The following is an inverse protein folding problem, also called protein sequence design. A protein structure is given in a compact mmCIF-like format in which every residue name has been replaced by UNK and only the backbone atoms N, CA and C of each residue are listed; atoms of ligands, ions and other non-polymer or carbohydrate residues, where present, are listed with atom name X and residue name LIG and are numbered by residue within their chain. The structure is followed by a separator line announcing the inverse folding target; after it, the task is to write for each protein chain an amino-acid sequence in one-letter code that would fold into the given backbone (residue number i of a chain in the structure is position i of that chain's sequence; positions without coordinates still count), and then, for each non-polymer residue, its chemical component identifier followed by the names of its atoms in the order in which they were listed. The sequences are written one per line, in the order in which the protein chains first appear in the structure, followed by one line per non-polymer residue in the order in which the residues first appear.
data_IF_462067376467
#
_entry.id   IF_462067376467
#
_cell.length_a   1.000
_cell.length_b   1.000
_cell.length_c   1.000
_cell.angle_alpha   90.00
_cell.angle_beta   90.00
_cell.angle_gamma   90.00
#
_symmetry.space_group_name_H-M   'P 1'
#
loop_
_entity.id
_entity.type
_entity.pdbx_description
1 polymer ?
#
# COMPACT_ATOMS: atom_id res chain seq x y z
N UNK A 1 34.47 17.29 21.49
CA UNK A 1 33.68 17.16 20.59
C UNK A 1 32.24 16.63 20.49
N UNK A 2 30.86 16.74 20.79
CA UNK A 2 30.18 16.04 21.11
C UNK A 2 29.42 16.41 19.36
N UNK A 3 29.69 15.62 18.40
CA UNK A 3 29.04 15.66 16.85
C UNK A 3 27.94 15.30 16.99
N UNK A 4 26.49 16.78 16.89
CA UNK A 4 25.41 16.69 16.97
C UNK A 4 24.84 16.30 15.81
N UNK A 5 25.02 15.03 15.46
CA UNK A 5 24.39 14.39 13.75
C UNK A 5 22.41 14.20 14.42
N UNK A 6 22.20 15.54 14.23
CA UNK A 6 20.77 15.48 13.80
C UNK A 6 20.65 15.54 12.75
N UNK A 7 19.62 14.97 12.21
CA UNK A 7 19.73 14.83 10.59
C UNK A 7 19.14 16.08 10.20
N UNK A 8 19.67 16.52 9.05
CA UNK A 8 19.08 18.10 8.27
C UNK A 8 17.33 17.80 8.78
N UNK A 9 16.83 18.87 8.97
CA UNK A 9 15.13 18.88 8.81
C UNK A 9 14.49 18.27 7.58
N UNK A 10 15.23 18.58 6.40
CA UNK A 10 15.05 18.15 5.14
C UNK A 10 15.26 17.07 4.38
N UNK A 11 16.07 15.90 4.99
CA UNK A 11 16.27 14.57 4.20
C UNK A 11 15.74 13.99 4.64
N UNK A 12 15.27 12.77 3.92
CA UNK A 12 14.35 11.41 3.89
C UNK A 12 15.15 10.57 4.94
N UNK A 13 14.08 10.36 5.88
CA UNK A 13 14.21 9.87 7.28
C UNK A 13 14.65 7.92 6.49
N UNK A 14 14.10 7.79 5.20
CA UNK A 14 14.61 6.43 4.50
C UNK A 14 14.85 6.64 2.83
N UNK A 15 15.89 6.25 2.56
CA UNK A 15 16.01 6.39 0.50
C UNK A 15 16.20 5.04 0.20
N UNK A 16 16.09 4.98 -1.17
CA UNK A 16 16.61 4.06 -2.05
C UNK A 16 17.78 3.30 -1.76
N UNK A 17 17.83 1.56 -1.89
CA UNK A 17 19.05 1.30 -1.94
C UNK A 17 20.17 1.35 -3.12
N UNK A 18 20.08 3.02 -3.43
CA UNK A 18 21.27 3.00 -4.91
C UNK A 18 22.30 2.23 -4.77
N UNK A 19 22.59 2.48 -3.92
CA UNK A 19 24.33 1.84 -4.19
C UNK A 19 24.67 -0.18 -3.89
N UNK A 20 22.75 -0.60 -4.14
CA UNK A 20 22.94 -2.26 -3.32
C UNK A 20 21.78 -2.82 -4.69
N UNK A 21 22.17 -2.44 -5.97
CA UNK A 21 21.63 -2.82 -7.02
C UNK A 21 20.58 -4.04 -7.64
N UNK A 22 20.96 -5.59 -6.53
CA UNK A 22 20.57 -6.35 -5.87
C UNK A 22 19.42 -6.53 -5.06
N UNK A 23 19.09 -5.23 -4.88
CA UNK A 23 17.80 -5.12 -3.78
C UNK A 23 16.70 -4.63 -4.30
N UNK A 24 15.86 -5.15 -3.56
CA UNK A 24 14.30 -5.21 -4.15
C UNK A 24 14.08 -3.82 -4.16
N UNK A 25 15.03 -2.28 -3.61
CA UNK A 25 14.13 -1.13 -3.39
C UNK A 25 15.13 -0.40 -4.42
N UNK A 26 16.33 -0.23 -4.80
CA UNK A 26 17.01 0.28 -5.23
C UNK A 26 17.03 1.55 -6.11
N UNK A 27 15.92 1.16 -6.87
CA UNK A 27 15.85 2.51 -8.07
C UNK A 27 14.24 3.41 -7.64
N UNK A 28 13.63 2.72 -6.31
CA UNK A 28 12.64 3.45 -5.55
C UNK A 28 12.26 3.00 -4.86
N UNK A 29 10.89 3.84 -3.57
CA UNK A 29 10.53 3.52 -2.28
C UNK A 29 9.47 4.78 -2.02
N UNK A 30 8.01 4.18 -2.08
CA UNK A 30 6.96 5.11 -1.57
C UNK A 30 6.20 4.13 -0.39
N UNK A 31 5.33 4.94 0.07
CA UNK A 31 3.93 4.70 1.63
C UNK A 31 4.28 4.00 2.23
N UNK A 32 4.94 4.45 3.37
CA UNK A 32 5.69 4.19 4.65
C UNK A 32 4.34 3.77 5.47
N UNK A 33 4.28 2.59 6.05
CA UNK A 33 3.24 2.57 6.98
C UNK A 33 3.70 1.90 8.25
N UNK A 34 3.60 3.19 8.98
CA UNK A 34 4.28 2.71 10.69
C UNK A 34 3.70 2.37 11.82
N UNK A 35 4.18 1.54 12.66
CA UNK A 35 3.10 0.72 13.92
C UNK A 35 4.17 1.46 14.82
N UNK A 36 3.78 1.78 16.37
CA UNK A 36 4.17 1.47 17.39
C UNK A 36 4.23 0.59 17.82
N UNK A 37 5.48 0.21 18.83
CA UNK A 37 5.95 -1.04 19.23
C UNK A 37 4.80 -1.43 19.77
N UNK A 38 4.14 -2.51 19.82
CA UNK A 38 2.89 -3.13 20.37
C UNK A 38 3.37 -4.01 21.77
N UNK A 39 2.23 -4.53 22.18
CA UNK A 39 3.11 -5.12 23.53
C UNK A 39 4.04 -6.50 23.46
N UNK A 40 5.30 -6.18 24.44
CA UNK A 40 6.33 -7.28 24.28
C UNK A 40 7.24 -6.57 22.88
N UNK A 41 7.14 -5.31 22.32
CA UNK A 41 8.02 -5.25 21.22
C UNK A 41 8.65 -4.00 21.95
N UNK A 42 9.96 -3.25 21.28
CA UNK A 42 10.62 -2.62 21.70
C UNK A 42 10.78 -1.85 20.62
N UNK A 43 10.47 -1.56 19.31
CA UNK A 43 10.84 -0.92 18.55
C UNK A 43 9.32 -0.60 17.65
N UNK A 44 9.67 0.09 16.83
CA UNK A 44 8.59 1.11 15.93
C UNK A 44 9.19 -0.06 14.80
N UNK A 45 8.29 -0.13 13.78
CA UNK A 45 7.81 -0.79 12.33
C UNK A 45 7.62 -0.36 11.25
N UNK A 46 8.41 -0.01 10.62
CA UNK A 46 7.82 0.45 9.09
C UNK A 46 7.58 0.24 7.78
N UNK A 47 6.35 -0.67 7.28
CA UNK A 47 6.61 -1.26 5.87
C UNK A 47 6.62 -0.11 4.90
N UNK A 48 7.31 -0.75 3.85
CA UNK A 48 7.28 0.41 2.68
C UNK A 48 7.22 -0.43 1.45
N UNK A 49 6.95 -0.05 0.35
CA UNK A 49 6.79 -0.71 -0.74
C UNK A 49 7.77 0.17 -2.12
N UNK A 50 8.41 -0.51 -2.70
CA UNK A 50 9.24 0.14 -4.12
C UNK A 50 9.85 -0.66 -5.47
N UNK A 51 10.51 -0.80 -6.02
CA UNK A 51 10.84 -1.73 -6.98
C UNK A 51 12.60 -1.16 -7.38
N UNK A 52 13.04 -2.05 -8.13
CA UNK A 52 14.70 -2.04 -8.76
C UNK A 52 14.71 -1.77 -10.41
N UNK A 53 13.78 -0.31 -10.69
CA UNK A 53 13.14 -0.27 -11.86
C UNK A 53 12.29 -1.44 -12.66
N UNK A 54 11.68 -2.43 -12.66
CA UNK A 54 11.18 -3.01 -13.15
C UNK A 54 10.37 -3.66 -12.19
N UNK A 55 8.75 -4.34 -12.44
CA UNK A 55 7.95 -5.55 -12.50
C UNK A 55 8.49 -6.95 -12.40
N UNK A 56 8.25 -8.01 -11.75
CA UNK A 56 8.78 -8.97 -11.32
C UNK A 56 8.93 -9.81 -12.86
N UNK A 57 8.37 -9.43 -14.20
CA UNK A 57 8.66 -10.28 -15.32
C UNK A 57 9.54 -9.05 -16.38
N UNK A 58 10.19 -8.18 -15.69
CA UNK A 58 11.17 -7.58 -16.44
C UNK A 58 10.25 -6.37 -16.90
N UNK A 59 8.81 -6.14 -17.30
CA UNK A 59 8.08 -5.17 -17.16
C UNK A 59 8.46 -3.60 -16.71
N UNK A 60 8.79 -2.48 -17.49
CA UNK A 60 9.30 -1.34 -16.96
C UNK A 60 8.14 -0.91 -16.31
N UNK A 61 8.32 -0.37 -14.22
CA UNK A 61 7.48 -0.20 -13.50
C UNK A 61 7.02 0.78 -14.00
N UNK A 62 5.36 1.28 -14.14
CA UNK A 62 5.06 2.83 -14.08
C UNK A 62 4.76 3.51 -12.87
N UNK A 63 4.28 2.43 -12.12
CA UNK A 63 4.12 3.07 -10.39
C UNK A 63 5.39 2.70 -9.38
N UNK A 64 5.95 3.05 -8.27
CA UNK A 64 6.70 2.79 -7.77
C UNK A 64 6.64 1.48 -7.04
N UNK A 65 5.38 0.84 -6.98
CA UNK A 65 5.06 -0.37 -6.56
C UNK A 65 5.86 -1.70 -6.95
N UNK A 66 6.00 -2.54 -6.76
CA UNK A 66 6.48 -3.35 -6.64
C UNK A 66 6.87 -5.11 -5.88
N UNK A 67 7.17 -4.04 -4.59
CA UNK A 67 7.65 -5.25 -3.84
C UNK A 67 7.46 -5.02 -2.33
N UNK A 68 8.01 -5.70 -1.12
CA UNK A 68 7.54 -4.52 0.13
C UNK A 68 8.58 -4.82 0.82
N UNK A 69 9.23 -3.86 2.03
CA UNK A 69 10.14 -4.28 2.64
C UNK A 69 9.81 -3.39 4.56
N UNK A 70 10.74 -4.13 5.19
CA UNK A 70 10.59 -3.44 6.83
C UNK A 70 11.93 -2.73 7.02
N UNK A 71 11.49 -1.62 7.98
CA UNK A 71 12.80 -0.75 8.49
C UNK A 71 12.25 -0.88 9.88
N UNK A 72 12.91 -0.96 10.70
CA UNK A 72 12.70 -0.29 12.59
C UNK A 72 13.57 0.94 12.67
N UNK A 73 12.78 1.00 13.81
CA UNK A 73 13.66 2.33 14.61
C UNK A 73 13.20 2.28 16.59
N UNK A 74 14.03 2.73 16.74
CA UNK A 74 14.05 2.52 18.68
C UNK A 74 13.01 3.88 18.62
N UNK A 75 13.54 5.33 18.24
CA UNK A 75 12.66 6.36 18.23
C UNK A 75 11.44 7.08 17.62
N UNK A 76 11.03 6.35 16.74
CA UNK A 76 10.14 6.16 15.37
C UNK A 76 11.19 7.53 14.23
N UNK A 77 12.09 7.90 14.50
CA UNK A 77 12.46 9.13 13.70
C UNK A 77 13.91 8.44 12.84
N UNK A 78 14.84 7.90 13.39
CA UNK A 78 16.00 7.17 12.75
C UNK A 78 15.11 5.72 12.28
N UNK A 79 15.58 5.30 11.29
CA UNK A 79 15.10 3.75 10.92
C UNK A 79 16.53 3.14 9.71
N UNK A 80 16.01 1.81 10.58
CA UNK A 80 17.07 1.04 10.12
C UNK A 80 16.70 -0.39 8.84
N UNK A 81 16.64 -0.67 7.53
CA UNK A 81 15.72 -1.54 7.17
C UNK A 81 16.77 -2.72 7.72
N UNK A 82 15.55 -3.38 7.16
CA UNK A 82 15.66 -5.23 7.64
C UNK A 82 15.78 -5.85 6.65
N UNK A 83 16.82 -6.69 6.55
CA UNK A 83 16.82 -8.13 5.58
C UNK A 83 15.44 -8.35 5.62
N UNK A 84 14.99 -8.79 4.40
CA UNK A 84 13.58 -10.10 4.66
C UNK A 84 13.92 -11.23 3.96
N UNK A 85 13.57 -12.40 4.03
CA UNK A 85 13.41 -13.49 3.80
C UNK A 85 13.75 -14.11 2.51
N UNK A 86 12.84 -13.17 1.40
CA UNK A 86 13.34 -13.01 0.30
C UNK A 86 14.96 -13.39 -0.42
N UNK A 87 15.05 -13.66 -1.61
CA UNK A 87 16.57 -13.62 -2.20
C UNK A 87 16.79 -12.36 -2.45
N UNK A 88 15.77 -11.41 -2.90
CA UNK A 88 16.28 -9.71 -3.05
C UNK A 88 15.95 -8.96 -1.52
N UNK A 89 15.88 -9.65 -0.54
CA UNK A 89 15.63 -9.18 0.84
C UNK A 89 14.58 -8.67 1.23
N UNK A 90 13.53 -8.37 0.63
CA UNK A 90 12.20 -7.95 0.82
C UNK A 90 11.21 -9.34 1.97
N UNK A 91 10.29 -8.67 2.43
CA UNK A 91 9.14 -9.05 3.29
C UNK A 91 8.54 -9.68 2.62
N UNK A 92 7.67 -9.23 1.56
CA UNK A 92 6.79 -9.63 0.87
C UNK A 92 6.64 -8.83 -0.62
N UNK A 93 6.36 -9.91 -1.26
CA UNK A 93 6.36 -9.59 -2.91
C UNK A 93 5.17 -10.47 -3.88
N UNK A 94 4.92 -9.94 -5.19
CA UNK A 94 4.34 -10.57 -5.77
C UNK A 94 4.62 -12.13 -6.31
N UNK A 95 3.31 -12.70 -6.22
CA UNK A 95 3.17 -14.10 -6.28
C UNK A 95 4.16 -14.87 -6.93
N UNK A 96 4.76 -15.97 -7.01
CA UNK A 96 5.61 -16.74 -7.70
C UNK A 96 5.30 -17.20 -9.31
N UNK A 97 3.27 -17.03 -8.95
CA UNK A 97 2.63 -17.50 -10.23
C UNK A 97 2.90 -16.01 -11.12
N UNK A 98 2.97 -15.47 -12.00
CA UNK A 98 3.00 -14.28 -12.61
C UNK A 98 1.70 -14.22 -12.87
N UNK A 99 0.91 -15.19 -13.58
CA UNK A 99 -0.60 -15.35 -13.91
C UNK A 99 -1.53 -15.24 -12.69
N UNK A 100 -1.18 -15.14 -11.21
CA UNK A 100 -1.80 -14.54 -9.94
C UNK A 100 -2.35 -13.42 -10.61
N UNK A 101 -3.10 -12.68 -9.69
CA UNK A 101 -3.82 -11.22 -9.81
C UNK A 101 -3.17 -10.20 -9.25
N UNK A 102 -1.85 -10.65 -8.26
CA UNK A 102 -0.83 -9.96 -8.14
C UNK A 102 0.38 -10.58 -8.33
N UNK A 103 0.83 -11.26 -9.47
CA UNK A 103 1.67 -11.54 -9.80
C UNK A 103 2.85 -10.98 -10.39
N UNK A 104 2.24 -9.48 -10.79
CA UNK A 104 3.40 -8.36 -11.12
C UNK A 104 4.33 -8.05 -10.52
N UNK A 105 3.61 -7.27 -9.63
CA UNK A 105 3.59 -5.80 -8.40
C UNK A 105 3.03 -6.21 -7.37
N UNK A 106 2.92 -5.55 -6.32
CA UNK A 106 2.58 -5.47 -5.31
C UNK A 106 2.61 -4.34 -4.37
N UNK A 107 1.99 -3.99 -3.52
CA UNK A 107 2.78 -2.68 -2.30
C UNK A 107 1.35 -2.59 -1.16
N UNK A 108 2.36 -2.71 -0.07
CA UNK A 108 1.61 -2.46 1.32
C UNK A 108 0.69 -1.20 1.00
N UNK A 109 -0.40 -1.34 1.38
CA UNK A 109 -1.31 -0.35 1.97
C UNK A 109 -1.57 0.03 3.03
N UNK A 110 -1.70 -0.83 4.01
CA UNK A 110 -2.23 -0.76 5.49
C UNK A 110 -1.45 -2.17 6.24
N UNK A 111 -1.18 -1.83 7.82
CA UNK A 111 -0.59 -3.18 8.81
C UNK A 111 -1.39 -2.84 9.88
N UNK A 112 -2.19 -3.72 10.40
CA UNK A 112 -2.89 -3.66 11.66
C UNK A 112 -2.40 -4.72 12.72
N UNK A 113 -2.28 -4.71 13.67
CA UNK A 113 -2.29 -5.50 14.89
C UNK A 113 -3.65 -5.47 15.26
N UNK A 114 -3.27 -7.32 14.81
CA UNK A 114 -4.82 -8.23 15.94
C UNK A 114 -4.48 -8.13 17.84
N UNK A 115 -5.26 -8.81 18.03
CA UNK A 115 -5.33 -8.74 19.92
C UNK A 115 -4.33 -9.96 20.05
N UNK A 116 -4.16 -10.76 19.43
CA UNK A 116 -3.36 -12.21 19.80
C UNK A 116 -1.97 -11.50 19.11
N UNK A 117 -1.44 -10.18 18.67
CA UNK A 117 -0.38 -9.96 18.52
C UNK A 117 0.27 -10.27 17.30
N UNK A 118 -0.64 -10.81 16.74
CA UNK A 118 -0.44 -11.16 15.16
C UNK A 118 -1.02 -9.96 14.20
N UNK A 119 -0.01 -10.08 12.97
CA UNK A 119 -0.12 -8.65 12.26
C UNK A 119 -1.16 -9.12 10.79
N UNK A 120 -1.57 -8.05 10.52
CA UNK A 120 -2.59 -8.00 9.34
C UNK A 120 -1.98 -7.08 8.05
N UNK A 121 -1.56 -7.34 7.04
CA UNK A 121 -1.55 -6.52 6.04
C UNK A 121 -2.81 -6.51 4.98
N UNK A 122 -3.07 -5.49 4.69
CA UNK A 122 -4.06 -5.17 3.49
C UNK A 122 -3.11 -4.36 2.50
N UNK A 123 -2.80 -5.05 1.17
CA UNK A 123 -2.16 -4.91 0.67
C UNK A 123 -2.73 -4.71 -0.80
N UNK A 124 -2.03 -4.24 -2.00
CA UNK A 124 -2.51 -3.96 -3.20
C UNK A 124 -1.40 -4.92 -4.38
N UNK A 125 -2.04 -5.09 -5.48
CA UNK A 125 -1.24 -6.33 -6.42
C UNK A 125 -2.10 -5.90 -7.80
N UNK A 126 -1.04 -6.21 -8.56
CA UNK A 126 -1.56 -6.09 -9.75
C UNK A 126 -0.86 -7.22 -10.89
N UNK A 127 -1.25 -7.83 -11.90
CA UNK A 127 -0.93 -8.98 -12.48
C UNK A 127 -1.78 -9.71 -13.52
N UNK A 128 -2.09 -10.94 -13.93
CA UNK A 128 -2.38 -11.57 -15.20
C UNK A 128 -3.93 -11.90 -14.68
N UNK A 129 -4.57 -12.62 -13.63
CA UNK A 129 -5.39 -13.14 -13.27
C UNK A 129 -6.58 -11.70 -13.32
N UNK A 130 -7.43 -12.05 -14.68
CA UNK A 130 -8.79 -10.80 -14.15
C UNK A 130 -8.66 -9.20 -14.45
N UNK A 131 -7.17 -9.07 -14.59
CA UNK A 131 -7.48 -7.62 -14.91
C UNK A 131 -6.05 -7.11 -15.23
N UNK A 132 -5.98 -7.91 -16.40
CA UNK A 132 -4.46 -8.23 -16.89
C UNK A 132 -3.60 -6.24 -17.53
N UNK A 133 -4.76 -6.43 -18.31
CA UNK A 133 -4.48 -4.86 -19.10
C UNK A 133 -5.32 -3.79 -18.31
N UNK A 134 -4.50 -2.57 -18.03
CA UNK A 134 -5.72 -2.01 -18.00
C UNK A 134 -5.14 -0.41 -19.33
N UNK A 135 -5.75 0.50 -19.66
CA UNK A 135 -5.17 1.50 -20.36
C UNK A 135 -5.21 2.77 -19.95
N UNK A 136 -4.31 3.76 -19.42
CA UNK A 136 -3.90 4.70 -18.57
C UNK A 136 -3.58 6.06 -19.85
N UNK A 137 -4.18 6.85 -20.78
CA UNK A 137 -3.82 7.67 -21.46
C UNK A 137 -3.12 7.40 -22.99
N UNK A 138 -4.53 6.26 -23.27
CA UNK A 138 -4.28 5.26 -24.73
C UNK A 138 -2.63 4.40 -24.82
N UNK A 139 -2.08 4.19 -23.44
CA UNK A 139 -1.58 3.07 -23.31
C UNK A 139 -2.28 2.16 -22.95
N UNK A 140 -2.11 0.92 -22.94
CA UNK A 140 -2.21 -0.52 -21.75
C UNK A 140 -0.70 -0.97 -21.72
N UNK A 141 -0.95 -0.93 -19.90
CA UNK A 141 -0.57 -1.34 -19.08
C UNK A 141 -0.82 -2.60 -18.50
N UNK A 142 0.34 -3.56 -18.67
CA UNK A 142 0.22 -5.06 -17.61
C UNK A 142 -0.14 -4.48 -16.12
N UNK A 143 -0.57 -5.08 -15.32
CA UNK A 143 -0.99 -4.76 -13.93
C UNK A 143 -1.85 -3.96 -13.37
N UNK A 144 -1.83 -3.07 -14.62
CA UNK A 144 -2.21 -1.49 -13.89
C UNK A 144 -3.63 -1.64 -13.47
N UNK A 145 -4.22 -2.75 -13.94
CA UNK A 145 -5.53 -3.17 -12.96
C UNK A 145 -5.66 -3.63 -11.45
N UNK A 146 -4.82 -3.00 -10.45
CA UNK A 146 -4.62 -3.26 -9.39
C UNK A 146 -5.67 -3.92 -8.49
N UNK A 147 -5.72 -4.80 -7.92
CA UNK A 147 -6.93 -5.18 -6.83
C UNK A 147 -6.28 -5.39 -5.34
N UNK A 148 -7.36 -5.60 -4.19
CA UNK A 148 -6.64 -5.53 -2.68
C UNK A 148 -6.88 -6.68 -2.01
N UNK A 149 -5.79 -7.00 -1.73
CA UNK A 149 -5.47 -8.90 -0.89
C UNK A 149 -5.15 -8.41 0.64
N UNK A 150 -4.74 -9.48 0.80
CA UNK A 150 -4.72 -9.26 2.08
C UNK A 150 -3.57 -10.79 2.88
N UNK A 151 -2.92 -10.25 3.40
CA UNK A 151 -1.51 -11.14 3.87
C UNK A 151 -1.34 -11.01 5.75
N UNK A 152 -0.78 -12.24 6.24
CA UNK A 152 -1.08 -12.04 7.78
C UNK A 152 0.52 -12.89 7.99
N UNK A 153 0.78 -11.92 9.25
CA UNK A 153 2.27 -12.33 9.90
C UNK A 153 1.61 -12.92 10.95
N UNK A 154 2.89 -13.42 11.61
CA UNK A 154 3.07 -14.03 13.51
C UNK A 154 4.59 -13.77 13.68
N UNK A 155 5.32 -13.39 12.93
CA UNK A 155 6.71 -13.38 13.23
C UNK A 155 7.28 -11.70 13.35
N UNK A 156 6.23 -10.77 13.69
CA UNK A 156 6.36 -9.60 13.73
C UNK A 156 6.54 -8.82 12.59
N UNK A 157 5.71 -9.38 11.39
CA UNK A 157 5.95 -8.68 9.80
C UNK A 157 7.07 -9.07 9.44
N UNK A 158 8.06 -10.25 9.71
CA UNK A 158 9.05 -10.82 8.67
C UNK A 158 8.97 -11.13 7.16
N UNK A 159 7.62 -11.79 7.79
CA UNK A 159 7.37 -13.15 7.02
C UNK A 159 5.11 -12.76 6.66
N UNK A 160 5.58 -12.93 5.04
CA UNK A 160 3.81 -13.41 5.32
C UNK A 160 2.92 -14.04 4.30
N UNK A 161 1.85 -14.58 5.31
CA UNK A 161 1.20 -15.26 4.35
C UNK A 161 -0.02 -14.67 3.33
N UNK A 162 -0.33 -14.85 2.68
CA UNK A 162 -1.56 -14.69 2.19
C UNK A 162 -2.87 -15.12 2.57
N UNK A 163 -4.08 -14.23 2.70
CA UNK A 163 -4.95 -15.07 3.54
C UNK A 163 -6.40 -14.26 3.05
N UNK A 164 -6.71 -14.22 1.61
CA UNK A 164 -7.82 -13.71 1.19
C UNK A 164 -8.85 -14.40 1.00
N UNK A 165 -9.49 -14.26 -0.35
CA UNK A 165 -10.60 -15.22 -0.71
C UNK A 165 -10.50 -16.50 -1.75
N UNK A 166 -11.56 -17.11 -2.53
CA UNK A 166 -11.10 -17.99 -3.18
C UNK A 166 -10.81 -19.28 -2.45
N UNK A 167 -10.42 -20.21 -3.60
CA UNK A 167 -10.74 -21.52 -2.98
C UNK A 167 -9.30 -21.94 -2.61
N UNK A 168 -8.24 -21.12 -3.43
CA UNK A 168 -7.06 -21.51 -2.65
C UNK A 168 -6.47 -20.63 -0.98
N UNK A 169 -7.72 -19.67 -0.88
CA UNK A 169 -7.32 -18.53 0.15
C UNK A 169 -6.31 -17.43 -0.19
N UNK A 170 -6.01 -17.46 -1.65
CA UNK A 170 -4.82 -16.24 -1.91
C UNK A 170 -5.69 -15.32 -2.53
N UNK A 171 -7.08 -15.45 -3.33
CA UNK A 171 -7.68 -14.76 -4.04
C UNK A 171 -7.53 -12.78 -3.02
N UNK A 172 -7.97 -11.70 -4.12
CA UNK A 172 -8.04 -10.48 -4.06
C UNK A 172 -9.42 -10.17 -2.90
N UNK A 173 -9.29 -9.60 -1.72
CA UNK A 173 -10.51 -9.67 -0.72
C UNK A 173 -11.37 -8.57 -1.41
N UNK A 174 -10.96 -7.74 -1.78
CA UNK A 174 -11.93 -6.19 -2.94
C UNK A 174 -11.19 -6.13 -4.52
N UNK A 175 -12.03 -6.56 -5.05
CA UNK A 175 -11.80 -6.46 -6.49
C UNK A 175 -12.28 -5.08 -6.90
N UNK A 176 -11.31 -4.65 -8.29
CA UNK A 176 -11.64 -3.27 -9.08
C UNK A 176 -13.22 -3.52 -9.15
N UNK A 177 -13.81 -2.16 -9.73
CA UNK A 177 -14.96 -1.87 -10.61
C UNK A 177 -15.05 -1.44 -11.47
N UNK A 178 -16.03 -1.79 -12.96
CA UNK A 178 -15.46 -0.35 -13.41
C UNK A 178 -15.99 0.78 -13.54
N UNK A 179 -17.40 0.44 -12.75
CA UNK A 179 -18.09 1.84 -12.21
C UNK A 179 -17.14 2.75 -11.37
N UNK A 180 -15.96 2.11 -10.87
CA UNK A 180 -15.25 3.40 -9.86
C UNK A 180 -14.04 3.62 -10.80
N UNK A 181 -13.37 2.81 -11.42
CA UNK A 181 -12.56 2.77 -12.55
C UNK A 181 -11.43 1.81 -12.92
N UNK A 182 -10.37 2.00 -12.74
CA UNK A 182 -9.55 1.11 -13.88
C UNK A 182 -8.72 0.26 -12.48
N UNK A 183 -8.84 0.57 -11.15
CA UNK A 183 -8.57 0.06 -9.92
C UNK A 183 -8.96 0.11 -9.11
N UNK A 184 -8.72 -0.59 -8.08
CA UNK A 184 -8.62 -0.19 -6.43
C UNK A 184 -7.65 -0.41 -5.48
N UNK A 185 -7.22 0.79 -4.97
CA UNK A 185 -5.70 0.35 -4.36
C UNK A 185 -5.50 1.40 -3.01
N UNK A 186 -3.83 1.07 -2.48
CA UNK A 186 -4.02 2.05 -1.04
C UNK A 186 -5.46 1.93 -0.37
N UNK A 187 -5.37 0.54 0.27
CA UNK A 187 -6.35 0.26 1.14
C UNK A 187 -5.45 1.09 2.63
N UNK A 188 -6.47 1.68 3.81
CA UNK A 188 -6.60 2.08 4.94
C UNK A 188 -7.86 1.64 5.91
N UNK A 189 -7.52 0.66 6.69
CA UNK A 189 -8.24 -0.06 7.34
C UNK A 189 -8.45 1.09 8.94
N UNK A 190 -9.45 0.90 8.89
CA UNK A 190 -10.31 1.89 10.33
C UNK A 190 -11.39 0.70 11.23
N UNK A 191 -10.90 0.34 12.42
CA UNK A 191 -11.64 -0.83 13.01
C UNK A 191 -13.14 -0.13 14.27
N UNK A 192 -14.08 -0.23 14.03
CA UNK A 192 -15.04 -0.33 15.11
C UNK A 192 -15.61 -1.61 15.61
N UNK A 193 -16.34 -1.44 16.41
CA UNK A 193 -16.91 -2.79 17.48
C UNK A 193 -17.00 -3.53 16.45
N UNK A 194 -18.13 -3.47 15.88
CA UNK A 194 -18.77 -4.73 14.73
C UNK A 194 -18.68 -4.38 13.27
N UNK A 195 -17.92 -3.77 12.56
CA UNK A 195 -17.11 -3.27 11.55
C UNK A 195 -16.44 -2.64 10.81
N UNK A 196 -15.63 -3.17 9.99
CA UNK A 196 -14.26 -2.05 9.85
C UNK A 196 -14.98 -1.33 8.38
N UNK A 197 -13.95 -0.29 8.36
CA UNK A 197 -14.08 0.15 7.43
C UNK A 197 -12.61 0.35 6.64
N UNK A 198 -13.03 0.25 5.15
CA UNK A 198 -11.69 0.68 4.21
C UNK A 198 -12.41 1.77 3.74
N UNK A 199 -10.63 2.90 3.44
CA UNK A 199 -10.55 3.96 2.54
C UNK A 199 -9.48 3.42 1.54
N UNK A 200 -10.02 3.81 0.22
CA UNK A 200 -9.04 2.82 -0.66
C UNK A 200 -9.09 4.07 -2.15
N UNK A 201 -8.49 4.05 -2.98
CA UNK A 201 -8.96 4.69 -4.03
C UNK A 201 -8.80 4.20 -5.66
N UNK A 202 -9.39 4.66 -6.37
CA UNK A 202 -9.84 4.79 -7.82
C UNK A 202 -9.34 5.54 -8.88
N UNK A 203 -9.05 5.84 -9.77
CA UNK A 203 -9.08 5.92 -11.26
C UNK A 203 -9.82 5.74 -11.89
N UNK A 204 -10.56 6.92 -12.51
CA UNK A 204 -11.86 6.28 -13.06
C UNK A 204 -11.16 6.67 -15.08
N UNK A 205 -10.04 7.11 -15.34
CA UNK A 205 -9.63 7.65 -16.56
C UNK A 205 -9.21 8.72 -16.50
N UNK A 206 -9.56 9.29 -15.53
CA UNK A 206 -9.47 11.20 -15.61
C UNK A 206 -8.98 11.40 -14.51
N UNK A 207 -9.90 11.42 -13.16
CA UNK A 207 -9.49 11.37 -11.59
C UNK A 207 -9.22 10.31 -10.89
N UNK A 208 -8.48 10.77 -10.00
CA UNK A 208 -8.29 10.01 -8.77
C UNK A 208 -9.63 10.40 -7.50
N UNK A 209 -9.90 9.03 -6.76
CA UNK A 209 -10.98 9.76 -6.55
C UNK A 209 -11.00 8.46 -5.12
N UNK A 210 -11.27 9.21 -3.82
CA UNK A 210 -11.44 7.79 -2.75
C UNK A 210 -13.24 7.20 -2.39
N UNK A 211 -12.98 6.01 -2.30
CA UNK A 211 -13.88 5.08 -1.80
C UNK A 211 -13.66 4.34 -0.55
N UNK A 212 -15.19 3.91 -0.08
CA UNK A 212 -15.21 3.74 1.17
C UNK A 212 -15.74 2.31 0.84
N UNK A 213 -15.64 1.22 1.67
CA UNK A 213 -16.59 -0.19 1.77
C UNK A 213 -16.42 -0.57 3.46
N UNK A 214 -17.33 -1.28 3.73
CA UNK A 214 -17.42 -2.08 4.96
C UNK A 214 -17.36 -3.09 4.87
N UNK A 215 -17.13 -3.89 6.43
CA UNK A 215 -17.21 -5.22 6.41
C UNK A 215 -17.35 -5.76 7.89
N UNK A 216 -18.02 -7.03 7.79
CA UNK A 216 -18.28 -7.48 9.14
C UNK A 216 -17.74 -8.88 9.58
N UNK A 217 -16.85 -9.34 8.69
CA UNK A 217 -15.86 -10.49 8.58
C UNK A 217 -14.64 -10.35 8.84
N UNK A 218 -14.00 -9.42 9.77
CA UNK A 218 -13.01 -8.89 9.38
C UNK A 218 -11.88 -8.85 8.68
N UNK A 219 -12.74 -8.18 7.28
CA UNK A 219 -12.08 -7.84 5.92
C UNK A 219 -12.04 -9.05 5.00
N UNK A 220 -12.13 -10.20 5.39
CA UNK A 220 -12.44 -10.81 4.39
C UNK A 220 -13.80 -10.69 3.20
N UNK A 221 -14.65 -10.25 3.40
CA UNK A 221 -15.35 -9.57 2.49
C UNK A 221 -15.65 -8.08 2.62
N UNK A 222 -15.88 -7.35 1.75
CA UNK A 222 -15.90 -5.61 1.98
C UNK A 222 -17.42 -5.62 0.96
N UNK A 223 -18.44 -4.67 1.57
CA UNK A 223 -19.59 -4.37 1.05
C UNK A 223 -19.86 -2.80 1.20
N UNK A 224 -21.10 -2.44 0.74
CA UNK A 224 -21.95 -1.40 1.03
C UNK A 224 -20.63 0.02 0.20
N UNK A 225 -20.21 -0.20 -0.73
CA UNK A 225 -19.21 0.50 -1.81
C UNK A 225 -19.72 1.99 -1.94
N UNK A 226 -19.46 3.05 -1.69
CA UNK A 226 -19.49 4.46 -1.57
C UNK A 226 -18.26 5.21 -1.93
N UNK A 227 -18.91 6.23 -3.11
CA UNK A 227 -17.83 7.52 -2.93
C UNK A 227 -17.64 8.43 -1.58
N UNK A 228 -16.48 8.14 -1.04
CA UNK A 228 -16.12 9.18 0.27
C UNK A 228 -15.61 10.41 0.29
N UNK A 229 -14.77 10.76 -1.13
CA UNK A 229 -13.84 11.74 -1.34
C UNK A 229 -13.94 12.14 -2.65
N UNK A 230 -14.43 12.38 -3.71
CA UNK A 230 -14.56 13.58 -5.00
C UNK A 230 -13.26 14.24 -4.98
N UNK A 231 -13.05 14.91 -6.73
CA UNK A 231 -12.37 15.74 -6.53
C UNK A 231 -12.66 17.49 -6.19
N UNK A 232 -12.27 18.23 -5.54
CA UNK A 232 -12.15 19.21 -5.35
C UNK A 232 -12.89 20.55 -6.61
N UNK A 233 -13.69 21.77 -6.31
CA UNK A 233 -14.15 22.57 -7.03
C UNK A 233 -12.82 22.92 -8.17
N UNK A 234 -12.85 23.73 -9.18
CA UNK A 234 -12.07 24.27 -9.91
C UNK A 234 -10.93 25.11 -9.10
N UNK A 235 -10.43 25.71 -9.67
CA UNK A 235 -8.62 26.21 -8.54
C UNK A 235 -8.55 25.30 -7.34
N UNK A 236 -8.96 24.38 -6.84
CA UNK A 236 -8.66 23.72 -5.43
C UNK A 236 -7.41 22.75 -5.64
N UNK A 237 -6.56 22.81 -4.81
CA UNK A 237 -5.32 22.00 -5.04
C UNK A 237 -5.59 20.12 -5.27
N UNK A 238 -6.76 20.27 -5.38
CA UNK A 238 -7.03 18.84 -5.64
C UNK A 238 -8.37 18.58 -6.84
N UNK A 239 -8.58 19.54 -7.52
CA UNK A 239 -8.92 19.30 -8.47
C UNK A 239 -9.34 18.46 -9.51
N UNK A 240 -8.21 17.66 -9.56
CA UNK A 240 -7.93 17.20 -10.69
C UNK A 240 -8.19 15.48 -9.92
N UNK A 241 -7.60 15.33 -8.80
CA UNK A 241 -7.66 14.25 -8.02
C UNK A 241 -7.04 14.36 -6.58
N UNK A 242 -7.95 13.24 -6.26
CA UNK A 242 -7.45 13.07 -4.86
C UNK A 242 -7.02 11.33 -4.43
N UNK A 243 -5.84 11.21 -3.33
CA UNK A 243 -5.37 10.20 -3.25
C UNK A 243 -5.39 10.33 -1.58
N UNK A 244 -5.89 8.74 -1.14
CA UNK A 244 -6.30 8.78 0.20
C UNK A 244 -4.09 8.49 0.75
N UNK A 245 -3.89 8.46 2.00
CA UNK A 245 -2.55 8.81 2.13
C UNK A 245 -2.69 7.75 3.91
N UNK A 246 -3.33 8.39 4.69
CA UNK A 246 -3.45 7.92 5.84
C UNK A 246 -5.03 8.41 6.54
N UNK A 247 -5.38 7.38 7.52
CA UNK A 247 -6.44 7.61 8.13
C UNK A 247 -6.57 6.97 9.58
N UNK A 248 -7.17 7.78 10.45
CA UNK A 248 -6.86 7.72 11.92
C UNK A 248 -8.28 8.07 12.31
N UNK A 249 -8.68 6.66 13.25
CA UNK A 249 -10.04 7.08 14.08
C UNK A 249 -9.58 8.28 15.18
N UNK A 250 -10.39 9.16 15.43
CA UNK A 250 -10.37 9.96 16.49
C UNK A 250 -11.60 9.95 17.46
N UNK A 251 -11.88 9.39 18.42
CA UNK A 251 -13.23 9.31 18.82
C UNK A 251 -14.14 8.55 18.24
N UNK A 252 -15.48 9.35 17.87
CA UNK A 252 -16.40 8.89 16.90
C UNK A 252 -16.58 9.15 15.65
N UNK A 253 -15.02 9.71 15.26
CA UNK A 253 -14.61 11.10 13.95
C UNK A 253 -13.66 10.23 13.46
N UNK A 254 -13.84 9.54 12.24
CA UNK A 254 -11.98 9.81 11.53
C UNK A 254 -11.48 11.42 10.81
N UNK A 255 -10.32 10.90 11.09
CA UNK A 255 -9.56 11.56 10.12
C UNK A 255 -8.96 11.66 8.85
N UNK A 256 -9.16 11.73 7.93
CA UNK A 256 -8.33 11.64 6.52
C UNK A 256 -7.39 12.53 6.46
N UNK A 257 -5.91 12.18 6.02
CA UNK A 257 -4.76 12.73 5.58
C UNK A 257 -5.00 12.37 3.95
N UNK A 258 -4.96 13.22 2.74
CA UNK A 258 -5.29 12.87 1.56
C UNK A 258 -4.01 13.56 0.99
N UNK A 259 -3.86 13.03 -0.11
CA UNK A 259 -2.80 14.09 -1.25
C UNK A 259 -3.93 14.62 -2.32
N UNK A 260 -3.37 15.74 -2.76
CA UNK A 260 -4.08 16.90 -3.99
C UNK A 260 -4.08 16.70 -5.13
N UNK A 261 -4.31 16.55 -6.36
CA UNK A 261 -4.03 16.92 -7.71
C UNK A 261 -4.31 18.24 -7.97
N UNK A 262 -3.76 19.10 -8.12
CA UNK A 262 -3.92 20.57 -8.85
C UNK A 262 -4.45 20.46 -10.26
N UNK A 263 -5.15 21.36 -10.83
CA UNK A 263 -5.69 21.53 -12.28
C UNK A 263 -4.37 21.72 -13.31
N UNK A 264 -2.88 21.88 -12.56
CA UNK A 264 -2.04 21.32 -14.08
C UNK A 264 -1.15 19.84 -13.21
N UNK A 265 -1.81 19.29 -12.67
CA UNK A 265 -1.69 17.58 -12.66
C UNK A 265 -0.40 17.62 -11.87
N UNK A 266 0.04 18.49 -11.17
CA UNK A 266 1.14 18.94 -9.89
C UNK A 266 0.17 17.95 -8.07
N UNK A 267 0.96 17.13 -8.07
CA UNK A 267 0.64 16.56 -6.48
C UNK A 267 0.92 17.19 -5.65
N UNK A 268 -0.35 17.61 -4.71
CA UNK A 268 -0.06 18.41 -2.91
C UNK A 268 0.04 17.83 -1.97
#
# INVERSE_FOLDING_TARGET
TTDSDEPSSLAPVLSPSADRPERWDSACIANPVVLKPGPGEDRWKMWYYGNNGNWSDGTVGFLPTGTSGLAESADGVRWSKVDGPRADKSVFGPADNVDAWDGLHTGVGDVIREDDGSLLMFYFGGGGGGGGEASASGKAYRGLAMQIGRARSVDGGQSWTRCGSGADGAGPVLEARAEEGLFASWPRILRYDKEWVMLYHAFNGTHWRAFSATSTDAGLSWADRRLALDVGPAGAFDETGVGTRSVIKRGDHALMVYEGVDGGGTFS
#
